data_IF_628962925916
#
_entry.id   IF_628962925916
#
_cell.length_a   1.000
_cell.length_b   1.000
_cell.length_c   1.000
_cell.angle_alpha   90.00
_cell.angle_beta   90.00
_cell.angle_gamma   90.00
#
_symmetry.space_group_name_H-M   'P 1'
#
loop_
_entity.id
_entity.type
_entity.pdbx_description
1 polymer ?
#
# COMPACT_ATOMS: atom_id res chain seq x y z
N UNK A 1 -32.46 4.79 2.63
CA UNK A 1 -32.85 3.79 1.55
C UNK A 1 -33.78 2.57 2.31
N UNK A 2 -35.30 2.61 1.68
CA UNK A 2 -35.87 1.33 1.98
C UNK A 2 -35.07 0.25 1.37
N UNK A 3 -35.00 -1.01 1.64
CA UNK A 3 -34.70 -2.46 1.30
C UNK A 3 -34.61 -2.49 -0.10
N UNK A 4 -36.17 -2.15 -0.37
CA UNK A 4 -36.45 -1.85 -2.04
C UNK A 4 -35.33 -1.20 -2.87
N UNK A 5 -35.12 -0.01 -2.32
CA UNK A 5 -34.42 0.26 -2.89
C UNK A 5 -32.51 0.03 -3.07
N UNK A 6 -32.29 -0.37 -2.33
CA UNK A 6 -31.31 -1.70 -2.13
C UNK A 6 -31.18 -2.69 -3.30
N UNK A 7 -32.20 -3.39 -3.40
CA UNK A 7 -31.64 -4.61 -4.04
C UNK A 7 -32.11 -3.94 -5.41
N UNK A 8 -32.81 -2.68 -5.60
CA UNK A 8 -32.80 -2.67 -7.27
C UNK A 8 -31.23 -1.73 -7.56
N UNK A 9 -30.79 -1.12 -6.52
CA UNK A 9 -29.06 -0.65 -6.94
C UNK A 9 -28.08 -1.76 -7.59
N UNK A 10 -28.86 -3.21 -6.45
CA UNK A 10 -27.23 -4.17 -6.74
C UNK A 10 -28.05 -4.69 -8.39
N UNK A 11 -29.51 -4.88 -8.32
CA UNK A 11 -29.69 -5.05 -9.95
C UNK A 11 -28.97 -4.74 -11.20
N UNK A 12 -29.28 -3.14 -10.59
CA UNK A 12 -28.42 -2.45 -11.70
C UNK A 12 -27.21 -2.49 -11.80
N UNK A 13 -26.47 -2.68 -11.04
CA UNK A 13 -25.40 -2.98 -10.98
C UNK A 13 -24.62 -3.98 -11.72
N UNK A 14 -24.99 -5.05 -11.81
CA UNK A 14 -25.66 -6.67 -12.16
C UNK A 14 -25.35 -6.26 -13.86
N UNK A 15 -26.89 -5.77 -14.23
CA UNK A 15 -27.05 -5.03 -15.39
C UNK A 15 -26.01 -4.28 -16.19
N UNK A 16 -25.62 -3.39 -15.22
CA UNK A 16 -24.14 -2.64 -15.93
C UNK A 16 -22.73 -3.04 -16.31
N UNK A 17 -23.05 -4.42 -15.26
CA UNK A 17 -21.47 -5.48 -16.10
C UNK A 17 -21.62 -5.59 -17.10
N UNK A 18 -22.92 -6.40 -17.33
CA UNK A 18 -23.55 -6.86 -18.59
C UNK A 18 -23.12 -6.31 -19.90
N UNK A 19 -23.47 -4.94 -19.36
CA UNK A 19 -24.03 -3.66 -20.51
C UNK A 19 -23.23 -2.78 -21.07
N UNK A 20 -21.41 -2.89 -19.98
CA UNK A 20 -20.41 -2.22 -20.70
C UNK A 20 -20.69 -0.47 -20.71
N UNK A 21 -21.51 0.10 -20.44
CA UNK A 21 -21.95 1.12 -20.35
C UNK A 21 -21.09 2.23 -19.35
N UNK A 22 -20.66 3.15 -19.55
CA UNK A 22 -20.27 4.30 -18.34
C UNK A 22 -20.52 3.89 -17.02
N UNK A 23 -19.94 3.14 -16.03
CA UNK A 23 -20.14 2.56 -14.89
C UNK A 23 -20.21 3.93 -13.49
N UNK A 24 -19.76 5.30 -13.73
CA UNK A 24 -19.60 6.05 -13.14
C UNK A 24 -20.49 6.52 -11.63
N UNK A 25 -21.47 6.60 -12.90
CA UNK A 25 -23.21 7.06 -11.87
C UNK A 25 -22.86 5.85 -10.92
N UNK A 26 -23.63 4.70 -11.09
CA UNK A 26 -23.97 3.89 -10.32
C UNK A 26 -22.84 3.25 -9.23
N UNK A 27 -21.38 3.52 -9.85
CA UNK A 27 -20.11 3.34 -8.43
C UNK A 27 -20.55 4.85 -7.74
N UNK A 28 -20.91 5.65 -8.01
CA UNK A 28 -21.14 6.54 -7.04
C UNK A 28 -22.30 5.79 -6.13
N UNK A 29 -23.54 5.57 -7.12
CA UNK A 29 -24.48 5.47 -5.74
C UNK A 29 -24.47 4.22 -4.95
N UNK A 30 -23.52 3.20 -5.10
CA UNK A 30 -22.89 2.03 -4.16
C UNK A 30 -21.81 2.59 -3.34
N UNK A 31 -21.25 3.81 -3.54
CA UNK A 31 -20.06 3.99 -2.01
C UNK A 31 -21.19 5.16 -1.68
N UNK A 32 -22.18 5.38 -1.99
CA UNK A 32 -23.25 5.93 -1.08
C UNK A 32 -23.66 5.31 -0.13
N UNK A 33 -24.32 4.11 -1.00
CA UNK A 33 -25.19 3.28 -0.51
C UNK A 33 -24.23 2.67 0.49
N UNK A 34 -22.94 1.92 0.69
CA UNK A 34 -21.92 1.58 1.51
C UNK A 34 -21.64 2.52 2.71
N UNK A 35 -21.61 3.77 2.54
CA UNK A 35 -21.57 4.81 3.54
C UNK A 35 -22.64 4.93 4.50
N UNK A 36 -24.07 5.08 3.90
CA UNK A 36 -25.38 4.70 4.57
C UNK A 36 -25.44 3.57 5.07
N UNK A 37 -24.70 2.33 4.68
CA UNK A 37 -25.34 1.16 5.03
C UNK A 37 -24.13 0.17 5.22
N UNK A 38 -23.12 0.50 5.94
CA UNK A 38 -21.51 -0.26 6.19
C UNK A 38 -22.04 -1.41 6.40
N UNK A 39 -22.81 -1.95 7.04
CA UNK A 39 -22.95 -3.48 7.25
C UNK A 39 -23.91 -4.56 6.22
N UNK A 40 -23.78 -3.88 5.31
CA UNK A 40 -24.21 -4.79 3.91
C UNK A 40 -23.68 -5.64 2.69
N UNK A 41 -23.25 -6.52 3.63
CA UNK A 41 -21.88 -7.32 2.92
C UNK A 41 -22.09 -7.53 1.37
N UNK A 42 -23.68 -7.01 1.16
CA UNK A 42 -23.79 -7.21 -0.37
C UNK A 42 -23.43 -6.48 -1.68
N UNK A 43 -23.29 -4.88 -0.38
CA UNK A 43 -22.60 -3.66 -1.28
C UNK A 43 -21.52 -3.44 -1.55
N UNK A 44 -20.61 -3.87 -0.02
CA UNK A 44 -19.41 -3.94 0.15
C UNK A 44 -18.72 -5.13 -0.81
N UNK A 45 -19.38 -6.32 -0.87
CA UNK A 45 -19.23 -7.85 -1.91
C UNK A 45 -18.98 -6.59 -2.89
N UNK A 46 -19.91 -6.28 -3.65
CA UNK A 46 -20.07 -5.77 -5.10
C UNK A 46 -19.23 -4.72 -5.29
N UNK A 47 -18.78 -3.70 -4.85
CA UNK A 47 -17.79 -2.80 -4.42
C UNK A 47 -16.14 -3.68 -4.71
N UNK A 48 -16.28 -4.22 -3.79
CA UNK A 48 -14.91 -4.91 -4.27
C UNK A 48 -14.63 -6.22 -5.46
N UNK A 49 -15.79 -6.77 -6.08
CA UNK A 49 -15.79 -7.22 -7.15
C UNK A 49 -15.43 -6.37 -8.23
N UNK A 50 -15.94 -5.03 -7.94
CA UNK A 50 -15.52 -3.64 -9.36
C UNK A 50 -14.24 -3.49 -8.91
N UNK A 51 -13.33 -4.31 -8.18
CA UNK A 51 -12.41 -3.47 -7.73
C UNK A 51 -11.75 -2.52 -6.74
N UNK A 52 -13.10 -2.21 -6.27
CA UNK A 52 -12.91 -0.54 -5.32
C UNK A 52 -12.52 -1.28 -3.83
N UNK A 53 -11.99 -0.65 -3.02
CA UNK A 53 -11.77 -1.39 -1.65
C UNK A 53 -11.57 0.14 -0.76
N UNK A 54 -11.98 0.03 0.44
CA UNK A 54 -12.03 0.77 1.53
C UNK A 54 -10.78 0.93 2.08
N UNK A 55 -10.22 2.10 1.89
CA UNK A 55 -8.79 2.30 2.61
C UNK A 55 -9.23 3.81 3.23
N UNK A 56 -8.78 3.55 4.56
CA UNK A 56 -9.05 5.15 5.75
C UNK A 56 -9.85 5.41 5.38
N UNK A 57 -11.72 5.16 5.49
CA UNK A 57 -12.80 5.06 5.19
C UNK A 57 -13.16 5.79 4.03
N UNK A 58 -12.66 5.82 3.10
CA UNK A 58 -12.82 6.13 1.37
C UNK A 58 -13.26 4.95 0.88
N UNK A 59 -14.11 4.79 0.05
CA UNK A 59 -13.86 3.94 -1.63
C UNK A 59 -12.72 4.26 -2.56
N UNK A 60 -11.81 3.48 -2.90
CA UNK A 60 -11.04 3.38 -3.68
C UNK A 60 -10.55 3.05 -4.81
N UNK A 61 -11.06 3.04 -5.91
CA UNK A 61 -10.45 1.92 -6.75
C UNK A 61 -9.04 1.72 -7.00
N UNK A 62 -8.49 0.82 -7.77
CA UNK A 62 -7.14 0.35 -7.69
C UNK A 62 -6.35 1.63 -8.38
N UNK A 63 -6.86 1.73 -9.01
CA UNK A 63 -5.94 3.55 -9.50
C UNK A 63 -5.65 4.67 -8.63
N UNK A 64 -6.39 4.56 -7.33
CA UNK A 64 -6.77 5.50 -6.86
C UNK A 64 -6.10 5.26 -5.56
N UNK A 65 -5.82 3.89 -5.10
CA UNK A 65 -5.04 3.07 -4.26
C UNK A 65 -3.55 3.72 -4.51
N UNK A 66 -3.17 3.46 -5.90
CA UNK A 66 -1.85 3.34 -6.60
C UNK A 66 -1.63 5.35 -6.44
N UNK A 67 -2.05 5.91 -7.02
CA UNK A 67 -2.01 7.49 -6.82
C UNK A 67 -1.71 7.45 -5.09
N UNK A 68 -2.66 7.21 -4.04
CA UNK A 68 -2.46 7.53 -2.73
C UNK A 68 -1.06 6.75 -2.13
N UNK A 69 -0.88 6.02 -2.38
CA UNK A 69 0.51 5.12 -2.18
C UNK A 69 1.73 5.60 -2.55
N UNK A 70 1.40 5.87 -3.69
CA UNK A 70 2.49 6.95 -4.46
C UNK A 70 3.18 8.24 -3.15
N UNK A 71 1.94 8.78 -3.14
CA UNK A 71 1.90 9.82 -2.18
C UNK A 71 2.32 9.76 -1.18
N UNK A 72 1.40 8.81 -0.53
CA UNK A 72 2.21 8.12 0.92
C UNK A 72 4.13 8.56 0.65
N UNK A 73 4.45 7.44 -0.22
CA UNK A 73 5.62 7.27 -0.10
C UNK A 73 6.55 8.34 -0.09
N UNK A 74 6.41 9.05 -1.31
CA UNK A 74 6.55 11.06 -1.07
C UNK A 74 6.68 11.52 -0.10
N UNK A 75 5.45 11.52 0.72
CA UNK A 75 5.64 12.42 2.10
C UNK A 75 6.48 11.35 3.23
N UNK A 76 6.64 10.64 3.38
CA UNK A 76 7.47 9.43 3.99
C UNK A 76 8.88 9.27 3.43
N UNK A 77 9.36 9.77 2.29
CA UNK A 77 10.32 10.63 1.60
C UNK A 77 10.91 11.39 1.82
N UNK A 78 10.29 12.62 2.16
CA UNK A 78 10.42 14.13 2.90
C UNK A 78 10.10 14.41 4.03
N UNK A 79 9.67 13.30 4.87
CA UNK A 79 9.67 13.43 6.44
C UNK A 79 10.76 12.72 6.94
N UNK A 80 11.86 11.61 5.74
CA UNK A 80 12.87 11.08 6.25
C UNK A 80 12.29 10.15 7.05
N UNK A 81 11.64 9.13 6.66
CA UNK A 81 10.46 8.39 7.07
C UNK A 81 11.04 7.01 6.18
N UNK A 82 11.17 5.90 6.25
CA UNK A 82 11.80 4.77 5.63
C UNK A 82 10.56 3.61 5.66
N UNK A 83 9.88 3.10 4.36
CA UNK A 83 8.75 2.02 4.65
C UNK A 83 9.35 1.30 3.82
N UNK A 84 8.76 -0.26 4.27
CA UNK A 84 8.75 -1.87 3.60
C UNK A 84 8.45 -1.21 2.05
N UNK A 85 8.70 -1.70 1.14
CA UNK A 85 8.96 -1.52 -0.45
C UNK A 85 9.70 -0.63 -1.01
N UNK A 86 9.80 0.50 -0.50
CA UNK A 86 11.14 1.66 -0.80
C UNK A 86 12.49 0.97 -1.73
N UNK A 87 13.09 1.81 -2.69
CA UNK A 87 14.10 1.31 -3.16
C UNK A 87 15.25 1.64 -2.20
N UNK A 88 16.39 0.85 -2.32
CA UNK A 88 17.78 0.96 -1.98
C UNK A 88 18.24 2.65 -1.91
N UNK A 89 18.16 3.04 -3.29
CA UNK A 89 18.22 4.22 -3.65
C UNK A 89 17.52 5.36 -3.17
N UNK A 90 16.54 5.43 -2.85
CA UNK A 90 15.39 6.31 -2.08
C UNK A 90 15.62 6.12 -0.23
N UNK A 91 15.99 5.17 -0.30
CA UNK A 91 16.32 5.25 1.16
C UNK A 91 18.09 6.03 1.63
N UNK A 92 18.65 5.77 0.99
CA UNK A 92 20.17 6.48 0.51
C UNK A 92 19.80 8.15 0.49
N UNK A 93 18.77 8.51 -0.03
CA UNK A 93 18.32 9.59 -0.22
C UNK A 93 17.60 10.72 0.80
N UNK A 94 16.85 9.90 1.34
CA UNK A 94 16.09 9.92 2.70
C UNK A 94 17.28 9.96 4.08
N UNK A 95 18.21 9.34 4.02
CA UNK A 95 18.65 8.58 5.30
C UNK A 95 20.31 8.60 5.03
N UNK A 96 20.72 9.03 3.98
CA UNK A 96 21.85 9.30 3.55
C UNK A 96 22.82 8.22 3.66
N UNK A 97 23.94 8.17 4.06
CA UNK A 97 24.61 6.26 4.31
C UNK A 97 24.75 6.18 5.24
N UNK A 98 24.51 4.51 5.12
CA UNK A 98 24.38 4.30 6.55
C UNK A 98 25.85 4.11 7.16
N UNK A 99 25.88 3.37 8.42
CA UNK A 99 26.83 3.44 9.75
C UNK A 99 27.86 2.31 9.09
N UNK A 100 26.60 1.60 8.84
CA UNK A 100 27.59 0.05 8.69
C UNK A 100 26.47 -0.56 7.39
N UNK A 101 27.20 -1.53 6.00
CA UNK A 101 26.61 -2.02 5.10
C UNK A 101 26.71 -3.45 5.16
N UNK A 102 25.98 -4.35 5.06
CA UNK A 102 26.34 -5.72 5.22
C UNK A 102 25.94 -6.54 4.15
N UNK A 103 26.44 -7.34 3.21
CA UNK A 103 25.82 -7.91 1.63
C UNK A 103 25.93 -9.57 1.74
N UNK A 104 24.46 -9.94 1.68
CA UNK A 104 25.08 -11.15 1.83
C UNK A 104 24.65 -11.78 0.27
N UNK A 105 25.49 -12.56 -0.68
CA UNK A 105 24.57 -13.06 -1.70
C UNK A 105 24.54 -14.46 -1.93
N UNK A 106 23.16 -14.47 -2.38
CA UNK A 106 22.60 -16.14 -2.47
C UNK A 106 22.40 -17.08 -3.85
N UNK A 107 22.30 -18.04 -3.73
CA UNK A 107 21.97 -18.08 -5.06
C UNK A 107 20.54 -17.31 -5.86
N UNK A 108 20.43 -17.09 -6.21
CA UNK A 108 18.96 -15.93 -6.66
C UNK A 108 18.68 -15.04 -5.96
N UNK A 109 19.35 -14.51 -4.98
CA UNK A 109 18.81 -13.67 -4.17
C UNK A 109 20.17 -12.56 -3.53
N UNK A 110 20.28 -11.50 -3.43
CA UNK A 110 21.15 -10.36 -2.49
C UNK A 110 20.18 -10.16 -1.59
N UNK A 111 20.85 -10.30 0.01
CA UNK A 111 20.32 -9.49 1.00
C UNK A 111 20.89 -8.59 1.40
N UNK A 112 20.51 -7.04 1.73
CA UNK A 112 21.81 -5.67 2.35
C UNK A 112 20.80 -6.19 3.98
N UNK A 113 21.85 -5.54 4.75
CA UNK A 113 21.63 -4.66 6.12
C UNK A 113 22.04 -3.95 6.18
N UNK A 114 21.37 -2.50 6.24
CA UNK A 114 21.90 -1.71 6.37
C UNK A 114 22.03 -0.54 7.89
N UNK A 115 22.93 -0.43 8.70
CA UNK A 115 22.38 -0.14 9.90
C UNK A 115 22.80 1.71 10.15
N UNK A 116 21.82 2.13 10.63
CA UNK A 116 22.04 4.20 10.90
C UNK A 116 21.84 4.14 12.63
N UNK A 117 22.61 5.24 12.89
CA UNK A 117 22.90 5.43 14.16
C UNK A 117 24.32 5.27 14.48
N UNK A 118 25.00 5.54 15.67
CA UNK A 118 26.79 5.46 16.19
C UNK A 118 26.30 4.21 17.03
N UNK A 119 27.19 3.44 16.78
CA UNK A 119 27.34 2.13 17.86
C UNK A 119 27.74 2.16 19.23
N UNK A 120 26.53 1.74 19.77
CA UNK A 120 26.62 2.21 21.20
C UNK A 120 25.85 3.29 21.81
N UNK A 121 25.16 4.21 20.74
CA UNK A 121 24.23 4.87 21.44
C UNK A 121 22.62 4.37 21.58
N UNK A 122 21.52 4.51 22.60
CA UNK A 122 20.28 4.36 21.99
C UNK A 122 19.68 5.13 20.84
N UNK A 123 19.08 4.26 20.48
CA UNK A 123 18.57 4.61 18.90
C UNK A 123 18.71 4.62 18.09
N UNK A 124 19.75 3.61 17.47
CA UNK A 124 20.16 2.86 16.05
C UNK A 124 19.21 2.08 15.35
N UNK A 125 18.67 1.93 14.10
CA UNK A 125 17.89 1.12 13.75
C UNK A 125 18.83 0.49 12.21
N UNK A 126 18.29 -0.94 11.70
CA UNK A 126 19.05 -1.64 11.17
C UNK A 126 17.46 -1.75 9.63
N UNK A 127 17.57 -1.71 8.24
CA UNK A 127 16.63 -1.45 7.48
C UNK A 127 17.67 -2.82 6.37
N UNK A 128 16.61 -4.03 6.08
CA UNK A 128 16.88 -4.79 5.96
C UNK A 128 16.62 -4.60 4.13
N UNK A 129 17.12 -5.42 3.20
CA UNK A 129 16.67 -5.21 1.77
C UNK A 129 16.53 -6.47 0.97
N UNK A 130 16.12 -6.58 -0.09
CA UNK A 130 16.47 -8.03 -0.84
C UNK A 130 15.78 -7.39 -2.36
N UNK A 131 17.00 -8.30 -2.84
CA UNK A 131 17.27 -8.17 -4.59
C UNK A 131 17.02 -8.96 -5.00
N UNK A 132 15.77 -9.98 -5.58
CA UNK A 132 16.09 -11.07 -6.17
C UNK A 132 16.30 -10.95 -7.88
N UNK A 133 16.33 -12.15 -8.56
CA UNK A 133 17.20 -12.09 -9.68
C UNK A 133 17.01 -11.45 -10.82
N UNK A 134 15.45 -11.24 -11.11
CA UNK A 134 14.65 -10.26 -11.82
C UNK A 134 14.19 -8.85 -11.25
N UNK A 135 14.62 -8.86 -9.97
CA UNK A 135 14.90 -7.06 -9.42
C UNK A 135 16.00 -6.54 -10.26
N UNK A 136 15.81 -5.36 -10.94
CA UNK A 136 16.66 -4.18 -10.78
C UNK A 136 17.25 -3.52 -9.64
N UNK A 137 16.41 -3.53 -8.66
CA UNK A 137 17.38 -2.69 -7.31
C UNK A 137 16.57 -3.38 -6.20
N UNK A 138 17.21 -3.49 -4.92
CA UNK A 138 17.03 -3.99 -3.85
C UNK A 138 15.83 -3.12 -3.27
N UNK A 139 14.64 -3.63 -2.43
CA UNK A 139 13.87 -3.18 -2.44
C UNK A 139 13.99 -3.38 -0.63
N UNK A 140 13.01 -2.60 0.55
CA UNK A 140 13.13 -2.60 2.02
C UNK A 140 12.31 -4.16 1.86
N UNK A 141 12.62 -4.58 2.84
CA UNK A 141 11.71 -5.44 3.60
C UNK A 141 11.28 -5.42 4.96
N UNK A 142 12.19 -5.28 5.79
CA UNK A 142 11.78 -5.18 7.49
C UNK A 142 12.76 -3.74 7.77
N UNK A 143 12.70 -3.03 8.82
CA UNK A 143 12.97 -2.40 9.68
C UNK A 143 13.22 -2.47 11.19
N UNK A 144 14.47 -2.79 11.96
CA UNK A 144 13.85 -3.14 12.99
C UNK A 144 15.08 -2.16 13.92
N UNK A 145 14.73 -1.83 15.08
CA UNK A 145 15.50 -1.15 15.86
C UNK A 145 16.97 -1.98 16.52
N UNK A 146 17.59 -1.45 16.29
CA UNK A 146 18.79 -1.94 17.51
C UNK A 146 18.99 -1.70 18.37
N UNK A 147 18.45 -2.35 19.68
CA UNK A 147 18.40 -1.83 20.83
C UNK A 147 20.44 -2.37 21.70
N UNK A 148 21.01 -2.25 21.94
CA UNK A 148 22.06 -2.32 22.90
C UNK A 148 21.32 -2.32 24.27
N UNK A 149 22.10 -3.72 24.58
CA UNK A 149 21.77 -4.13 25.95
C UNK A 149 22.40 -3.40 27.09
#
# INVERSE_FOLDING_TARGET
LKDDDLEGLLQLASDYEALSRDPQPIISALIDAAIAYPQSKEIVGTLERLGYKLVDGKWLSAAEQELMNNSVHQKELREGLVTVGMLASEVRKSQGIPSTMTRIATKGELREIWSYGKTGTRGGFAIYFRKGQLDAEAKVIAINDIRTK
#
